data_IF_206412667477
#
_entry.id   IF_206412667477
#
_cell.length_a   1.000
_cell.length_b   1.000
_cell.length_c   1.000
_cell.angle_alpha   90.00
_cell.angle_beta   90.00
_cell.angle_gamma   90.00
#
_symmetry.space_group_name_H-M   'P 1'
#
loop_
_entity.id
_entity.type
_entity.pdbx_description
1 polymer ?
#
# COMPACT_ATOMS: atom_id res chain seq x y z
N UNK A 1 9.30 -27.86 -15.29
CA UNK A 1 9.67 -26.65 -16.51
C UNK A 1 8.45 -26.63 -17.22
N UNK A 2 8.31 -24.96 -16.76
CA UNK A 2 7.18 -24.25 -17.56
C UNK A 2 7.68 -23.14 -18.31
N UNK A 3 7.59 -22.89 -19.30
CA UNK A 3 7.89 -21.43 -19.99
C UNK A 3 6.99 -20.71 -19.98
N UNK A 4 7.06 -19.43 -18.69
CA UNK A 4 6.77 -18.59 -19.16
C UNK A 4 7.73 -17.36 -19.70
N UNK A 5 7.32 -17.52 -21.03
CA UNK A 5 7.87 -16.66 -22.14
C UNK A 5 8.04 -15.08 -21.52
N UNK A 6 9.53 -15.00 -20.90
CA UNK A 6 9.58 -13.93 -20.66
C UNK A 6 9.58 -13.10 -21.87
N UNK A 7 9.13 -12.13 -22.29
CA UNK A 7 9.35 -11.12 -23.67
C UNK A 7 9.91 -10.03 -22.72
N UNK A 8 10.87 -10.51 -22.50
CA UNK A 8 11.99 -9.04 -22.51
C UNK A 8 11.77 -8.19 -23.34
N UNK A 9 10.33 -6.86 -23.08
CA UNK A 9 10.88 -5.90 -23.95
C UNK A 9 11.93 -5.22 -23.43
N UNK A 10 13.46 -5.22 -24.62
CA UNK A 10 14.62 -4.48 -24.67
C UNK A 10 14.41 -2.88 -24.34
N UNK A 11 14.51 -2.96 -22.70
CA UNK A 11 14.77 -1.51 -22.35
C UNK A 11 16.32 -1.57 -21.31
N UNK A 12 17.00 -0.78 -22.30
CA UNK A 12 18.08 -0.20 -21.71
C UNK A 12 18.42 -0.01 -20.35
N UNK A 13 17.86 -0.07 -19.28
CA UNK A 13 17.19 -0.23 -17.82
C UNK A 13 16.26 -0.47 -17.86
N UNK A 14 16.15 -1.72 -17.18
CA UNK A 14 14.98 -2.86 -16.63
C UNK A 14 14.23 -1.77 -15.40
N UNK A 15 13.07 -1.12 -15.21
CA UNK A 15 12.36 -0.98 -14.26
C UNK A 15 12.82 -1.63 -13.40
N UNK A 16 12.86 -0.85 -11.94
CA UNK A 16 13.00 -2.04 -10.59
C UNK A 16 12.18 -1.27 -9.05
N UNK A 17 11.43 -1.93 -8.44
CA UNK A 17 10.66 -1.63 -7.42
C UNK A 17 11.95 -2.15 -6.42
N UNK A 18 10.93 -1.12 -5.38
CA UNK A 18 12.08 -1.25 -4.32
C UNK A 18 10.95 -1.48 -3.40
N UNK A 19 11.18 -2.75 -2.29
CA UNK A 19 9.70 -3.07 -1.57
C UNK A 19 10.81 -2.93 0.02
N UNK A 20 9.99 -3.47 1.19
CA UNK A 20 10.20 -3.56 2.32
C UNK A 20 9.31 -4.68 3.38
N UNK A 21 9.29 -5.82 3.23
CA UNK A 21 8.40 -6.59 3.38
C UNK A 21 8.43 -6.83 5.20
N UNK A 22 7.43 -6.89 6.01
CA UNK A 22 7.13 -7.15 7.37
C UNK A 22 6.41 -8.05 7.45
N UNK A 23 6.64 -9.58 7.62
CA UNK A 23 6.49 -10.58 8.03
C UNK A 23 6.27 -10.93 9.69
N UNK A 24 4.67 -10.94 10.01
CA UNK A 24 4.18 -10.77 11.55
C UNK A 24 3.27 -11.79 11.82
N UNK A 25 4.02 -13.16 12.77
CA UNK A 25 3.57 -14.39 13.06
C UNK A 25 2.59 -14.31 13.75
N UNK A 26 1.87 -14.75 14.36
CA UNK A 26 0.77 -14.87 15.64
C UNK A 26 1.31 -16.42 16.14
N UNK A 27 1.82 -16.18 17.33
CA UNK A 27 1.63 -17.48 17.60
C UNK A 27 1.03 -17.38 19.19
N UNK A 28 -0.46 -17.52 19.63
CA UNK A 28 -0.94 -17.21 20.32
C UNK A 28 -0.58 -18.67 21.63
N UNK A 29 -0.16 -18.52 22.40
CA UNK A 29 -0.34 -19.23 23.38
C UNK A 29 -1.15 -18.12 24.98
N UNK A 30 -1.84 -18.56 25.98
CA UNK A 30 -3.23 -18.06 26.56
C UNK A 30 -3.07 -16.75 26.98
N UNK A 31 -3.14 -15.51 26.95
CA UNK A 31 -3.46 -14.55 28.04
C UNK A 31 -4.25 -14.72 28.86
N UNK A 32 -3.29 -15.41 30.02
CA UNK A 32 -4.66 -15.37 30.85
C UNK A 32 -4.35 -13.89 31.66
N UNK A 33 -5.77 -13.16 31.22
CA UNK A 33 -6.11 -12.09 31.40
C UNK A 33 -6.51 -12.28 32.88
N UNK A 34 -5.66 -11.93 33.29
CA UNK A 34 -5.51 -11.87 35.18
C UNK A 34 -6.67 -10.86 35.03
N UNK A 35 -7.29 -10.68 35.55
CA UNK A 35 -9.00 -9.17 35.66
C UNK A 35 -8.14 -8.47 36.71
N UNK A 36 -8.19 -7.58 35.69
CA UNK A 36 -7.38 -6.36 36.65
C UNK A 36 -8.89 -6.19 37.48
N UNK A 37 -8.08 -5.39 38.75
CA UNK A 37 -8.97 -5.42 39.76
C UNK A 37 -9.95 -4.16 39.45
N UNK A 38 -11.21 -4.49 39.85
CA UNK A 38 -12.77 -3.30 39.56
C UNK A 38 -11.66 -2.51 40.65
N UNK A 39 -11.12 -1.42 40.18
CA UNK A 39 -10.75 0.19 40.62
C UNK A 39 -12.36 0.53 40.41
N UNK A 40 -12.65 0.77 41.77
CA UNK A 40 -14.14 1.32 42.26
C UNK A 40 -14.36 2.70 41.29
N UNK A 41 -15.23 2.48 40.47
CA UNK A 41 -16.05 3.73 39.75
C UNK A 41 -16.26 4.66 41.10
N UNK A 42 -15.78 5.77 41.51
CA UNK A 42 -16.39 6.80 42.70
C UNK A 42 -16.98 7.55 41.42
N UNK A 43 -18.15 8.30 42.80
CA UNK A 43 -19.43 8.95 41.66
C UNK A 43 -18.63 10.14 40.65
N UNK A 44 -19.80 10.51 40.12
CA UNK A 44 -19.52 11.84 38.87
C UNK A 44 -19.64 12.68 40.07
N UNK A 45 -18.64 13.80 39.78
CA UNK A 45 -19.04 15.21 40.73
C UNK A 45 -17.83 15.72 41.31
N UNK A 46 -16.66 16.12 41.11
CA UNK A 46 -16.25 17.31 41.07
C UNK A 46 -15.14 17.76 40.17
N UNK A 47 -14.91 18.97 39.56
CA UNK A 47 -14.88 19.61 38.47
C UNK A 47 -13.51 20.29 38.78
N UNK A 48 -13.03 20.52 37.89
CA UNK A 48 -11.50 21.18 37.20
C UNK A 48 -11.15 22.29 36.00
N UNK A 49 -11.78 23.54 35.81
CA UNK A 49 -11.48 24.18 35.37
C UNK A 49 -10.35 24.26 34.44
N UNK A 50 -10.31 24.47 33.29
CA UNK A 50 -9.28 24.72 32.10
C UNK A 50 -10.39 25.71 30.82
N UNK A 51 -9.96 26.77 31.49
CA UNK A 51 -10.42 28.15 30.49
C UNK A 51 -9.62 28.26 29.10
N UNK A 52 -10.60 28.18 28.54
CA UNK A 52 -9.78 28.35 26.43
C UNK A 52 -10.00 29.06 26.01
N UNK A 53 -9.96 30.89 25.81
CA UNK A 53 -9.82 32.32 24.89
C UNK A 53 -10.32 31.82 23.96
N UNK A 54 -11.26 32.44 22.99
CA UNK A 54 -11.42 32.17 21.74
C UNK A 54 -10.55 33.44 20.91
N UNK A 55 -10.47 33.38 20.24
CA UNK A 55 -9.75 34.55 18.91
C UNK A 55 -10.23 33.84 17.52
N UNK A 56 -11.37 34.61 17.05
CA UNK A 56 -11.67 34.86 15.72
C UNK A 56 -10.95 35.61 14.42
N UNK A 57 -10.91 35.18 13.43
CA UNK A 57 -11.61 36.15 12.13
C UNK A 57 -10.28 36.02 11.39
N UNK A 58 -11.48 36.50 9.64
CA UNK A 58 -11.39 36.88 8.63
C UNK A 58 -10.48 36.62 7.59
N UNK A 59 -10.81 36.48 6.13
CA UNK A 59 -10.41 37.03 5.30
C UNK A 59 -10.65 36.11 3.92
N UNK A 60 -11.89 36.57 2.91
CA UNK A 60 -11.99 36.49 1.94
C UNK A 60 -11.01 36.55 0.96
N UNK A 61 -10.97 35.71 -0.74
CA UNK A 61 -10.10 35.61 -1.53
C UNK A 61 -10.87 34.63 -2.66
N UNK A 62 -10.84 35.12 -3.64
CA UNK A 62 -11.71 34.43 -4.99
C UNK A 62 -9.91 33.92 -5.87
N UNK A 63 -10.58 33.08 -6.08
CA UNK A 63 -9.56 31.65 -7.56
C UNK A 63 -9.72 30.59 -7.47
N UNK A 64 -11.02 30.31 -8.34
CA UNK A 64 -10.69 29.75 -9.54
C UNK A 64 -10.16 29.42 -10.36
N UNK A 65 -9.15 28.07 -10.83
CA UNK A 65 -9.19 27.78 -12.36
C UNK A 65 -9.44 25.90 -12.07
N UNK A 66 -9.71 25.86 -12.55
CA UNK A 66 -9.47 24.27 -13.51
C UNK A 66 -10.21 23.10 -12.50
N UNK A 67 -11.00 22.22 -12.66
CA UNK A 67 -11.39 21.40 -11.60
C UNK A 67 -10.72 20.06 -12.44
N UNK A 68 -9.10 19.83 -12.18
CA UNK A 68 -8.38 18.85 -12.19
C UNK A 68 -9.91 17.54 -11.48
N UNK A 69 -9.88 16.41 -11.79
CA UNK A 69 -10.52 15.20 -11.58
C UNK A 69 -10.10 14.93 -10.54
N UNK A 70 -11.11 15.31 -9.19
CA UNK A 70 -10.95 15.08 -7.74
C UNK A 70 -9.78 13.71 -7.35
N UNK A 71 -8.54 14.46 -6.90
CA UNK A 71 -7.74 13.51 -6.42
C UNK A 71 -8.35 12.06 -5.85
N UNK A 72 -8.64 10.47 -6.45
CA UNK A 72 -9.09 9.59 -5.82
C UNK A 72 -8.54 9.58 -5.16
N UNK A 73 -9.25 9.15 -3.43
CA UNK A 73 -8.00 8.19 -2.37
C UNK A 73 -8.26 7.19 -2.80
N UNK A 74 -6.53 6.48 -2.55
CA UNK A 74 -6.39 4.94 -2.48
C UNK A 74 -7.48 4.36 -1.88
N UNK A 75 -7.13 2.90 -2.55
CA UNK A 75 -8.06 2.21 -1.81
C UNK A 75 -8.09 0.74 -1.16
N UNK A 76 -6.52 1.64 -0.31
CA UNK A 76 -5.86 0.49 0.70
C UNK A 76 -6.44 -0.38 1.75
N UNK A 77 -7.00 -1.10 2.13
CA UNK A 77 -7.13 -2.04 3.10
C UNK A 77 -6.31 -2.06 4.27
N UNK A 78 -7.67 -1.95 5.68
CA UNK A 78 -6.85 -1.91 6.83
C UNK A 78 -6.46 -3.62 7.03
N UNK A 79 -5.27 -3.70 7.91
CA UNK A 79 -4.96 -4.88 8.08
C UNK A 79 -5.48 -6.05 8.78
N UNK A 80 -5.88 -6.93 8.41
CA UNK A 80 -7.05 -8.15 9.26
C UNK A 80 -6.32 -8.17 10.59
N UNK A 81 -7.37 -8.88 10.57
CA UNK A 81 -7.44 -9.46 12.26
C UNK A 81 -6.49 -10.76 12.04
N UNK A 82 -5.28 -10.71 13.18
CA UNK A 82 -4.61 -11.92 13.77
C UNK A 82 -4.96 -13.04 13.97
N UNK A 83 -4.68 -14.33 12.97
CA UNK A 83 -5.63 -15.55 13.67
C UNK A 83 -4.10 -16.50 14.34
N UNK A 84 -4.73 -17.20 14.90
CA UNK A 84 -3.50 -18.10 15.80
C UNK A 84 -2.83 -19.01 14.75
N UNK A 85 -1.26 -19.11 14.52
CA UNK A 85 -0.62 -20.09 13.51
C UNK A 85 -0.60 -19.29 12.31
N UNK A 86 -0.99 -18.23 12.58
CA UNK A 86 -0.79 -17.51 10.44
C UNK A 86 0.47 -16.12 10.53
N UNK A 87 0.44 -16.18 9.39
CA UNK A 87 1.32 -14.97 9.00
C UNK A 87 0.80 -14.39 8.52
N UNK A 88 0.63 -12.60 8.60
CA UNK A 88 -0.15 -11.41 8.22
C UNK A 88 1.05 -11.07 7.23
N UNK A 89 1.00 -10.22 6.03
CA UNK A 89 2.08 -9.70 4.85
C UNK A 89 2.07 -8.38 5.08
N UNK A 90 2.42 -7.56 5.13
CA UNK A 90 2.79 -5.92 5.45
C UNK A 90 3.66 -5.58 3.78
N UNK A 91 3.41 -5.34 3.22
CA UNK A 91 4.75 -4.51 2.14
C UNK A 91 4.92 -3.32 1.89
N UNK A 92 5.59 -2.43 2.34
CA UNK A 92 6.07 -1.19 2.50
C UNK A 92 7.16 -0.94 1.01
N UNK A 93 6.50 -0.21 0.13
CA UNK A 93 6.60 0.29 -1.29
C UNK A 93 7.24 1.64 -0.69
N UNK A 94 8.44 1.36 -1.06
CA UNK A 94 9.72 2.49 -0.83
C UNK A 94 9.18 3.46 -1.98
N UNK A 95 10.02 2.89 -3.65
CA UNK A 95 9.64 3.27 -4.65
C UNK A 95 10.33 2.68 -5.72
N UNK A 96 9.72 3.10 -6.88
CA UNK A 96 9.83 2.45 -8.31
C UNK A 96 11.07 3.59 -9.14
N UNK A 97 12.49 2.92 -9.55
CA UNK A 97 12.99 3.13 -10.56
C UNK A 97 12.60 3.28 -12.14
N UNK A 98 12.66 4.37 -12.89
CA UNK A 98 12.31 4.62 -14.30
C UNK A 98 13.08 5.66 -14.70
N UNK A 99 13.38 5.00 -15.73
CA UNK A 99 14.05 6.51 -16.77
C UNK A 99 13.54 7.89 -17.12
N UNK A 100 12.31 7.58 -16.91
CA UNK A 100 11.10 8.78 -17.37
C UNK A 100 10.11 9.12 -16.55
N UNK A 101 10.64 8.70 -14.77
CA UNK A 101 9.93 9.20 -13.24
C UNK A 101 8.96 10.13 -13.33
N UNK A 102 10.18 11.21 -13.88
CA UNK A 102 9.74 12.53 -13.13
C UNK A 102 8.79 12.86 -14.05
N UNK A 103 8.35 12.41 -15.63
CA UNK A 103 6.96 12.36 -16.85
C UNK A 103 6.15 11.83 -16.48
N UNK A 104 6.04 11.09 -15.42
CA UNK A 104 4.56 9.99 -14.80
C UNK A 104 4.28 11.09 -13.88
N UNK A 105 2.87 11.59 -14.42
CA UNK A 105 1.67 12.15 -14.18
C UNK A 105 0.65 11.69 -13.36
N UNK A 106 0.42 12.04 -12.18
CA UNK A 106 -0.90 10.99 -10.79
C UNK A 106 0.07 9.75 -11.18
N UNK A 107 0.87 9.25 -10.52
CA UNK A 107 1.40 7.90 -11.52
C UNK A 107 0.58 7.61 -9.35
N UNK A 108 0.97 6.31 -9.42
CA UNK A 108 0.14 5.08 -8.87
C UNK A 108 0.39 3.86 -8.67
N UNK A 109 0.52 2.69 -7.91
CA UNK A 109 0.39 1.26 -7.88
C UNK A 109 -0.73 0.42 -7.18
N UNK A 110 -1.44 0.10 -8.34
CA UNK A 110 -2.07 -1.34 -7.82
C UNK A 110 -1.28 -2.16 -7.66
N UNK A 111 -1.99 -3.18 -6.30
CA UNK A 111 -1.64 -4.14 -5.97
C UNK A 111 -2.53 -5.30 -6.21
N UNK A 112 -2.34 -6.57 -6.63
CA UNK A 112 -3.11 -7.45 -6.88
C UNK A 112 -2.49 -8.74 -6.12
N UNK A 113 -2.89 -9.72 -5.77
CA UNK A 113 -2.83 -11.12 -5.53
C UNK A 113 -3.12 -11.73 -6.66
N UNK A 114 -2.66 -12.80 -7.29
CA UNK A 114 -3.27 -13.73 -8.42
C UNK A 114 -3.32 -15.02 -7.88
N UNK A 115 -3.73 -16.09 -8.63
CA UNK A 115 -3.06 -17.45 -8.36
C UNK A 115 -2.67 -17.91 -10.23
N UNK A 116 -2.13 -19.21 -10.28
CA UNK A 116 -1.69 -19.61 -11.43
C UNK A 116 -2.57 -19.31 -12.66
N UNK A 117 -3.95 -18.82 -12.25
CA UNK A 117 -4.49 -18.26 -13.76
C UNK A 117 -5.11 -17.43 -13.93
N UNK A 118 -4.74 -16.58 -13.08
CA UNK A 118 -4.24 -14.82 -13.22
C UNK A 118 -5.62 -14.27 -12.49
N UNK A 119 -6.14 -14.94 -11.85
CA UNK A 119 -7.49 -14.74 -11.00
C UNK A 119 -7.23 -13.96 -9.75
N UNK A 120 -7.85 -12.85 -9.34
CA UNK A 120 -7.55 -12.29 -8.26
C UNK A 120 -8.14 -13.39 -6.99
N UNK A 121 -7.37 -13.32 -6.04
CA UNK A 121 -7.21 -14.35 -4.71
C UNK A 121 -7.99 -13.08 -3.18
N UNK A 122 -7.52 -11.75 -3.67
CA UNK A 122 -8.00 -10.61 -2.42
C UNK A 122 -8.34 -9.59 -3.54
N UNK A 123 -9.29 -8.76 -2.97
CA UNK A 123 -9.59 -7.74 -3.45
C UNK A 123 -8.60 -6.55 -4.03
N UNK A 124 -8.42 -5.98 -4.76
CA UNK A 124 -7.61 -4.90 -5.59
C UNK A 124 -7.35 -3.98 -4.56
N UNK A 125 -5.80 -3.24 -4.49
CA UNK A 125 -6.02 -1.97 -3.59
C UNK A 125 -4.52 -1.42 -4.63
N UNK A 126 -5.36 0.34 -4.84
CA UNK A 126 -4.56 1.09 -5.15
C UNK A 126 -4.31 1.94 -4.04
N UNK A 127 -2.85 2.36 -4.32
CA UNK A 127 -2.52 3.40 -3.33
C UNK A 127 -2.70 5.17 -4.17
N UNK A 128 -2.65 5.89 -3.15
CA UNK A 128 -2.60 6.96 -3.42
C UNK A 128 -1.91 7.74 -4.46
N UNK A 129 -1.98 8.66 -5.42
CA UNK A 129 -0.90 9.27 -5.99
C UNK A 129 0.32 9.38 -5.55
N UNK A 130 1.10 8.97 -5.82
CA UNK A 130 2.89 9.92 -5.02
C UNK A 130 2.85 11.27 -5.98
N UNK A 131 3.29 11.92 -4.88
CA UNK A 131 3.39 13.22 -5.23
C UNK A 131 5.28 13.52 -4.94
N UNK A 132 5.95 12.59 -4.54
CA UNK A 132 7.28 12.51 -4.59
C UNK A 132 8.04 12.29 -5.81
N UNK A 133 7.98 12.98 -6.89
CA UNK A 133 8.74 12.56 -7.62
C UNK A 133 10.76 13.36 -7.90
N UNK A 134 11.37 12.19 -8.26
CA UNK A 134 12.50 12.70 -9.38
C UNK A 134 12.99 12.40 -10.74
N UNK A 135 13.91 12.58 -11.61
CA UNK A 135 13.81 12.42 -12.91
C UNK A 135 13.97 10.94 -13.09
N UNK A 136 14.47 10.30 -12.17
CA UNK A 136 14.78 8.69 -12.37
C UNK A 136 13.92 7.69 -11.00
N UNK A 137 13.06 8.19 -10.37
CA UNK A 137 12.48 7.83 -8.88
C UNK A 137 10.82 8.24 -9.27
N UNK A 138 10.03 7.27 -8.39
CA UNK A 138 8.64 8.00 -7.85
C UNK A 138 8.56 7.33 -6.61
N UNK A 139 8.77 8.22 -5.53
CA UNK A 139 8.76 7.51 -4.14
C UNK A 139 7.35 7.83 -3.66
N UNK A 140 6.76 6.72 -2.97
CA UNK A 140 5.55 6.15 -2.52
C UNK A 140 5.47 6.06 -1.04
N UNK A 141 6.30 5.06 -0.42
CA UNK A 141 6.53 5.40 0.94
C UNK A 141 5.42 4.77 1.97
N UNK A 142 4.68 4.05 0.84
CA UNK A 142 3.24 3.16 1.66
C UNK A 142 3.71 1.68 2.05
N UNK A 143 2.85 1.66 3.50
CA UNK A 143 2.52 0.41 3.35
C UNK A 143 0.87 -0.22 2.97
N UNK A 144 1.61 -1.76 2.77
CA UNK A 144 0.07 -2.20 2.26
C UNK A 144 -0.02 -3.45 2.98
N UNK A 145 -1.24 -3.35 3.36
CA UNK A 145 -1.59 -4.98 3.93
C UNK A 145 -2.11 -6.02 2.97
N UNK A 146 -1.52 -7.64 3.00
CA UNK A 146 -2.13 -8.08 2.23
C UNK A 146 -3.28 -8.91 2.78
N UNK A 147 -4.52 -8.66 1.89
CA UNK A 147 -5.93 -9.30 2.92
C UNK A 147 -6.16 -10.20 2.60
N UNK A 148 -5.10 -11.52 2.79
CA UNK A 148 -4.85 -12.90 3.43
C UNK A 148 -3.61 -13.18 3.69
N UNK A 149 -3.89 -13.89 4.89
CA UNK A 149 -2.67 -14.58 5.34
C UNK A 149 -2.42 -15.80 4.55
N UNK A 150 -0.67 -15.31 5.06
CA UNK A 150 0.39 -16.49 3.52
C UNK A 150 0.22 -18.18 3.96
N UNK A 151 -0.03 -17.96 4.66
CA UNK A 151 -0.61 -19.92 4.86
C UNK A 151 -1.54 -20.19 3.80
N UNK A 152 -2.90 -19.33 3.83
CA UNK A 152 -3.76 -19.31 3.14
C UNK A 152 -3.40 -19.17 1.77
N UNK A 153 -2.67 -18.64 1.14
CA UNK A 153 -2.44 -18.66 -0.58
C UNK A 153 -2.30 -19.95 -0.99
N UNK A 154 -2.45 -19.56 -2.23
CA UNK A 154 -2.69 -21.11 -2.79
C UNK A 154 -0.66 -21.05 -3.48
N UNK A 155 -0.79 -22.41 -3.92
CA UNK A 155 0.47 -22.97 -4.38
C UNK A 155 0.99 -21.78 -5.69
N UNK A 156 1.70 -21.40 -5.96
CA UNK A 156 1.94 -21.01 -7.39
C UNK A 156 1.24 -19.64 -7.71
N UNK A 157 0.51 -18.62 -6.15
CA UNK A 157 0.22 -17.58 -6.57
C UNK A 157 1.09 -16.21 -6.54
N UNK A 158 1.06 -15.25 -6.55
CA UNK A 158 1.80 -14.26 -6.79
C UNK A 158 1.18 -12.87 -6.42
N UNK A 159 2.24 -11.77 -6.04
CA UNK A 159 2.01 -10.47 -5.98
C UNK A 159 2.11 -9.43 -7.10
N UNK A 160 1.23 -9.03 -7.51
CA UNK A 160 1.59 -8.22 -8.49
C UNK A 160 1.59 -6.55 -8.29
N UNK A 161 2.20 -5.98 -8.90
CA UNK A 161 2.83 -4.98 -8.94
C UNK A 161 2.64 -3.69 -9.78
N UNK A 162 1.71 -3.17 -10.27
CA UNK A 162 0.98 -2.32 -11.70
C UNK A 162 1.53 -0.86 -11.29
N UNK A 163 2.47 -0.42 -11.58
CA UNK A 163 3.06 0.97 -11.96
C UNK A 163 1.57 2.01 -13.04
N UNK A 164 1.06 2.63 -12.52
CA UNK A 164 -0.20 3.15 -13.34
C UNK A 164 0.14 4.85 -13.65
N UNK A 165 0.13 5.63 -14.26
CA UNK A 165 0.26 6.83 -14.50
C UNK A 165 -1.18 7.30 -15.89
N UNK A 166 -1.26 8.57 -15.64
CA UNK A 166 -2.02 9.47 -16.68
C UNK A 166 -1.03 10.18 -17.58
N UNK A 167 -2.08 9.62 -18.97
CA UNK A 167 -1.75 9.63 -20.18
C UNK A 167 -2.35 10.99 -20.79
N UNK A 168 -2.11 12.41 -20.54
CA UNK A 168 -2.93 13.46 -20.83
C UNK A 168 -3.18 13.30 -22.62
N UNK A 169 -2.30 12.86 -23.12
CA UNK A 169 -2.76 12.96 -24.71
C UNK A 169 -3.51 11.93 -25.32
N UNK A 170 -3.77 11.07 -24.17
CA UNK A 170 -4.79 9.90 -24.61
C UNK A 170 -5.98 9.75 -23.64
N UNK A 171 -6.34 10.94 -22.55
CA UNK A 171 -7.39 10.84 -21.49
C UNK A 171 -7.58 9.56 -21.05
N UNK A 172 -6.28 9.09 -20.32
CA UNK A 172 -6.99 7.70 -19.97
C UNK A 172 -5.56 7.07 -18.64
N UNK A 173 -5.87 6.25 -17.90
CA UNK A 173 -4.54 5.83 -17.02
C UNK A 173 -3.78 4.79 -17.71
N UNK A 174 -2.99 4.84 -17.70
CA UNK A 174 -2.14 2.74 -18.49
C UNK A 174 -1.46 2.40 -17.52
N UNK A 175 -1.42 1.30 -17.57
CA UNK A 175 -0.07 0.90 -16.38
C UNK A 175 1.05 0.80 -18.11
N UNK A 176 1.98 1.15 -17.04
CA UNK A 176 3.20 1.81 -17.46
C UNK A 176 4.36 0.15 -17.49
N UNK A 177 4.34 -0.20 -16.71
CA UNK A 177 4.89 -1.61 -16.28
C UNK A 177 4.34 -2.29 -15.33
N UNK A 178 4.88 -3.43 -14.73
CA UNK A 178 4.21 -4.33 -13.66
C UNK A 178 5.68 -4.84 -13.24
N UNK A 179 5.85 -5.60 -12.02
CA UNK A 179 6.25 -6.08 -11.47
C UNK A 179 5.62 -7.17 -10.33
N UNK A 180 6.12 -8.68 -10.20
CA UNK A 180 5.40 -9.31 -9.50
C UNK A 180 6.37 -10.32 -8.42
N UNK A 181 6.23 -10.76 -7.45
CA UNK A 181 6.90 -11.35 -6.00
C UNK A 181 6.05 -12.69 -5.92
N UNK A 182 6.86 -13.97 -6.47
CA UNK A 182 6.12 -15.05 -6.51
C UNK A 182 6.28 -15.74 -4.50
N UNK A 183 5.37 -16.39 -4.03
CA UNK A 183 5.29 -16.79 -2.71
C UNK A 183 6.99 -17.43 -1.98
N UNK A 184 7.91 -17.86 -2.89
CA UNK A 184 8.80 -18.29 -1.91
C UNK A 184 9.75 -17.45 -2.32
N UNK A 185 9.34 -15.98 -2.82
CA UNK A 185 10.46 -14.78 -2.48
C UNK A 185 10.16 -13.97 -1.38
N UNK A 186 8.72 -14.06 -0.59
CA UNK A 186 8.42 -13.61 0.48
C UNK A 186 9.55 -13.83 1.75
N UNK A 187 10.29 -13.26 1.83
CA UNK A 187 10.93 -13.18 2.80
C UNK A 187 10.92 -11.66 3.58
N UNK A 188 11.38 -11.51 5.17
CA UNK A 188 11.34 -10.42 5.46
C UNK A 188 12.37 -9.41 5.46
N UNK A 189 12.16 -8.23 5.09
CA UNK A 189 13.32 -7.11 4.88
C UNK A 189 13.08 -6.66 3.77
N UNK A 190 14.10 -5.66 3.17
CA UNK A 190 14.15 -4.93 1.82
C UNK A 190 13.90 -6.31 0.60
N UNK A 191 13.98 -6.18 0.18
CA UNK A 191 13.56 -6.71 -1.94
C UNK A 191 13.60 -5.62 -3.05
N UNK A 192 14.70 -6.09 -4.00
CA UNK A 192 14.16 -5.59 -5.28
C UNK A 192 13.62 -6.37 -6.07
N UNK A 193 12.62 -5.81 -6.82
CA UNK A 193 12.07 -6.71 -8.08
C UNK A 193 11.95 -5.77 -9.22
N UNK A 194 12.45 -7.07 -10.76
CA UNK A 194 12.32 -5.79 -12.09
C UNK A 194 10.85 -6.42 -12.33
#
# INVERSE_FOLDING_TARGET
>A
MSPFLKIYVFFLFSPFLVLDNLLTFNKEFPFDVQPVPLRRILAPGEEENLEVEEEEEGGAGVGSPDSFPARVPGTLLPRLPSEPGMTLLTIRIEKIGLKDAGQCIDPYMTVSVKDINGIDLTPVQDTPMASRKEDTYVHFNIEIEIQKHVEKLTKGAAIFFEFKHYKPKKRFTSTKCFAFMEMDEIKSGQIVIE
#
